data_IF_404709455769
#
_entry.id   IF_404709455769
#
_cell.length_a   1.000
_cell.length_b   1.000
_cell.length_c   1.000
_cell.angle_alpha   90.00
_cell.angle_beta   90.00
_cell.angle_gamma   90.00
#
_symmetry.space_group_name_H-M   'P 1'
#
loop_
_entity.id
_entity.type
_entity.pdbx_description
1 polymer ?
#
# COMPACT_ATOMS: atom_id res chain seq x y z
N UNK A 1 5.26 19.51 5.67
CA UNK A 1 4.49 18.23 5.76
C UNK A 1 5.77 17.35 5.97
N UNK A 2 5.34 16.70 6.51
CA UNK A 2 6.30 14.91 6.52
C UNK A 2 5.55 13.86 6.33
N UNK A 3 5.32 13.10 5.31
CA UNK A 3 4.47 11.98 4.82
C UNK A 3 5.63 11.17 4.86
N UNK A 4 6.21 10.00 5.13
CA UNK A 4 7.25 8.94 5.31
C UNK A 4 6.00 7.72 4.48
N UNK A 5 5.11 7.31 4.77
CA UNK A 5 4.30 6.45 4.56
C UNK A 5 2.73 6.63 3.96
N UNK A 6 2.54 6.17 2.49
CA UNK A 6 1.35 6.61 2.50
C UNK A 6 0.59 4.70 2.66
N UNK A 7 -0.45 4.79 3.35
CA UNK A 7 -1.27 3.67 3.41
C UNK A 7 -2.61 3.65 2.86
N UNK A 8 -2.99 2.41 2.52
CA UNK A 8 -4.73 2.41 1.48
C UNK A 8 -4.97 0.85 2.61
N UNK A 9 -6.72 1.44 3.21
CA UNK A 9 -6.92 0.52 3.62
C UNK A 9 -8.32 0.00 2.89
N UNK A 10 -8.54 -1.39 2.12
CA UNK A 10 -9.48 -1.82 1.25
C UNK A 10 -10.86 -1.75 2.32
N UNK A 11 -11.74 -1.12 1.82
CA UNK A 11 -13.08 -1.28 2.41
C UNK A 11 -14.48 -2.25 1.60
N UNK A 12 -14.09 -2.82 0.54
CA UNK A 12 -14.80 -3.31 -0.56
C UNK A 12 -14.20 -4.54 -0.71
N UNK A 13 -15.02 -5.68 -0.93
CA UNK A 13 -14.14 -6.99 -1.57
C UNK A 13 -13.45 -6.56 -2.59
N UNK A 14 -12.39 -6.90 -3.54
CA UNK A 14 -11.84 -7.10 -4.55
C UNK A 14 -13.21 -7.77 -5.72
N UNK A 15 -13.83 -8.53 -5.55
CA UNK A 15 -14.55 -8.96 -6.43
C UNK A 15 -15.80 -8.01 -6.95
N UNK A 16 -15.83 -7.31 -6.13
CA UNK A 16 -17.44 -6.52 -6.10
C UNK A 16 -16.95 -5.40 -7.10
N UNK A 17 -15.81 -5.21 -7.60
CA UNK A 17 -15.70 -3.84 -8.75
C UNK A 17 -14.94 -4.54 -9.83
N UNK A 18 -15.00 -4.06 -11.34
CA UNK A 18 -13.40 -4.58 -11.93
C UNK A 18 -12.77 -3.12 -12.50
N UNK A 19 -11.20 -3.26 -12.30
CA UNK A 19 -10.64 -2.73 -12.39
C UNK A 19 -9.90 -1.98 -11.04
N UNK A 20 -9.63 -1.11 -10.76
CA UNK A 20 -9.56 -0.03 -9.42
C UNK A 20 -7.56 -1.08 -8.97
N UNK A 21 -7.07 -1.46 -9.18
CA UNK A 21 -6.00 -1.76 -8.76
C UNK A 21 -5.22 -0.74 -8.64
N UNK A 22 -4.22 -0.91 -7.25
CA UNK A 22 -3.18 0.10 -6.73
C UNK A 22 -2.03 -0.54 -7.54
N UNK A 23 -1.47 0.19 -8.59
CA UNK A 23 -0.20 -0.02 -9.20
C UNK A 23 0.87 0.97 -8.50
N UNK A 24 1.82 0.45 -7.80
CA UNK A 24 3.13 0.89 -6.88
C UNK A 24 4.27 0.83 -7.81
N UNK A 25 4.73 1.89 -8.31
CA UNK A 25 6.64 1.19 -8.48
C UNK A 25 7.26 1.27 -7.73
N UNK A 26 8.35 0.75 -7.90
CA UNK A 26 9.41 0.32 -7.17
C UNK A 26 10.53 0.35 -7.64
N UNK A 27 11.85 0.00 -6.96
CA UNK A 27 12.94 0.10 -7.43
C UNK A 27 13.26 -1.53 -9.00
N UNK A 28 11.90 -2.06 -8.47
CA UNK A 28 12.48 -3.59 -8.88
C UNK A 28 11.25 -3.68 -10.24
N UNK A 29 9.98 -2.95 -9.72
CA UNK A 29 8.68 -2.66 -11.53
C UNK A 29 7.67 -2.45 -10.56
N UNK A 30 6.83 -2.47 -11.00
CA UNK A 30 5.80 -2.50 -11.26
C UNK A 30 4.42 -3.41 -9.78
N UNK A 31 3.88 -3.24 -8.82
CA UNK A 31 3.60 -3.86 -8.02
C UNK A 31 1.59 -3.64 -8.07
N UNK A 32 0.87 -4.46 -8.67
CA UNK A 32 0.00 -4.37 -8.78
C UNK A 32 -1.30 -5.00 -7.44
N UNK A 33 -1.89 -4.06 -6.72
CA UNK A 33 -2.52 -4.34 -5.34
C UNK A 33 -4.04 -4.64 -5.47
N UNK A 34 -4.58 -5.50 -4.90
CA UNK A 34 -5.93 -5.83 -4.65
C UNK A 34 -6.64 -6.18 -3.75
N UNK A 35 -6.75 -5.95 -2.92
CA UNK A 35 -7.04 -6.91 -1.09
C UNK A 35 -8.47 -6.69 -1.04
N UNK A 36 -8.59 -8.33 0.04
CA UNK A 36 -9.87 -8.47 0.57
C UNK A 36 -10.35 -7.24 1.31
N UNK A 37 -11.37 -6.46 1.97
CA UNK A 37 -12.02 -5.95 2.44
C UNK A 37 -11.54 -6.13 4.23
N UNK A 38 -10.93 -4.78 4.66
CA UNK A 38 -10.20 -5.05 5.52
C UNK A 38 -8.95 -4.88 5.96
N UNK A 39 -8.16 -5.56 4.46
CA UNK A 39 -6.87 -5.75 4.55
C UNK A 39 -6.12 -4.12 4.32
N UNK A 40 -4.76 -4.10 4.85
CA UNK A 40 -4.16 -3.04 4.51
C UNK A 40 -3.11 -2.87 3.84
N UNK A 41 -2.99 -1.81 2.65
CA UNK A 41 -1.31 -2.24 2.27
C UNK A 41 -0.71 -0.86 2.88
N UNK A 42 0.56 -0.98 2.93
CA UNK A 42 1.77 0.27 3.41
C UNK A 42 3.08 0.20 2.10
N UNK A 43 3.07 1.55 2.06
CA UNK A 43 4.42 1.51 1.08
C UNK A 43 5.06 3.06 1.56
N UNK A 44 5.86 3.10 0.82
CA UNK A 44 6.71 4.63 0.77
C UNK A 44 6.01 5.47 0.33
N UNK A 45 5.88 6.64 0.84
CA UNK A 45 5.37 7.61 0.22
C UNK A 45 5.50 8.65 -0.89
N UNK A 46 7.04 8.33 -1.20
CA UNK A 46 7.98 9.02 -2.36
C UNK A 46 7.58 7.46 -3.53
N UNK A 47 6.68 6.57 -3.19
CA UNK A 47 7.13 5.81 -4.36
C UNK A 47 5.38 6.04 -5.48
N UNK A 48 6.40 6.41 -6.84
CA UNK A 48 4.78 6.76 -8.00
C UNK A 48 4.10 5.56 -7.90
N UNK A 49 2.61 6.38 -7.74
CA UNK A 49 1.66 5.01 -7.67
C UNK A 49 0.34 5.75 -8.25
N UNK A 50 -0.55 4.76 -8.65
CA UNK A 50 -1.72 4.97 -9.45
C UNK A 50 -3.10 3.87 -9.12
N UNK A 51 -4.28 4.32 -9.55
CA UNK A 51 -5.05 3.42 -9.35
C UNK A 51 -6.23 3.22 -10.67
N UNK A 52 -6.21 2.38 -11.55
CA UNK A 52 -7.06 1.64 -12.42
C UNK A 52 -8.10 2.08 -12.64
N UNK A 53 -8.63 2.55 -13.75
CA UNK A 53 -10.19 3.10 -13.66
C UNK A 53 -10.85 1.88 -13.27
N UNK A 54 -11.60 2.21 -12.73
CA UNK A 54 -12.80 1.15 -11.95
C UNK A 54 -13.94 1.03 -13.55
N UNK A 55 -14.49 -0.27 -13.79
CA UNK A 55 -15.07 -0.11 -15.15
C UNK A 55 -16.74 -0.29 -14.50
N UNK A 56 -16.64 -0.87 -13.34
CA UNK A 56 -17.56 -1.55 -12.94
C UNK A 56 -17.62 -2.06 -11.35
N UNK A 57 -18.93 -1.18 -10.80
CA UNK A 57 -18.99 -1.52 -9.53
C UNK A 57 -18.27 -0.18 -9.07
N UNK A 58 -18.26 -0.19 -7.53
CA UNK A 58 -18.01 0.90 -6.30
C UNK A 58 -16.19 0.26 -6.00
N UNK A 59 -15.47 1.20 -6.05
CA UNK A 59 -14.32 0.83 -5.05
C UNK A 59 -14.01 2.30 -4.03
N UNK A 60 -14.47 1.48 -2.99
CA UNK A 60 -14.47 2.05 -1.40
C UNK A 60 -13.32 1.77 -0.61
N UNK A 61 -12.33 2.93 -0.31
CA UNK A 61 -10.82 2.88 0.30
C UNK A 61 -10.79 3.77 1.53
N UNK A 62 -10.29 4.01 2.49
CA UNK A 62 -10.03 4.91 3.08
C UNK A 62 -7.94 4.72 2.73
N UNK A 63 -7.72 5.99 2.61
CA UNK A 63 -6.05 6.32 2.35
C UNK A 63 -5.55 7.12 3.44
N UNK A 64 -4.77 7.21 3.60
CA UNK A 64 -3.47 7.85 4.79
C UNK A 64 -2.31 8.16 4.85
N UNK A 65 -1.36 9.13 5.31
CA UNK A 65 0.14 9.72 5.57
C UNK A 65 -0.10 9.60 6.34
N UNK A 66 1.39 8.59 7.24
CA UNK A 66 1.83 8.16 8.31
C UNK A 66 3.17 9.07 8.39
N UNK A 67 3.66 10.14 9.47
CA UNK A 67 4.65 10.31 9.77
C UNK A 67 5.29 9.41 10.44
N UNK A 68 6.82 8.39 10.07
CA UNK A 68 6.87 7.13 10.87
C UNK A 68 8.13 7.95 11.79
N UNK A 69 8.07 7.40 13.19
CA UNK A 69 9.64 7.93 14.03
C UNK A 69 10.76 7.86 13.20
N UNK A 70 10.65 6.59 12.43
CA UNK A 70 12.15 6.40 12.17
C UNK A 70 11.91 6.91 10.55
N UNK A 71 12.61 7.79 9.93
CA UNK A 71 12.42 8.77 8.88
C UNK A 71 13.01 7.87 8.16
N UNK A 72 14.06 7.39 7.60
CA UNK A 72 14.86 7.25 6.56
C UNK A 72 14.32 5.72 6.19
N UNK A 73 13.94 5.52 4.93
CA UNK A 73 13.33 4.51 4.28
C UNK A 73 13.69 2.81 4.71
N UNK A 74 15.47 3.10 4.10
CA UNK A 74 16.30 1.69 4.38
C UNK A 74 16.00 1.08 5.75
N UNK A 75 16.72 2.03 6.70
CA UNK A 75 16.18 2.08 8.51
C UNK A 75 15.30 1.55 8.73
N UNK A 76 14.11 2.17 8.31
CA UNK A 76 12.69 1.57 8.81
C UNK A 76 12.61 0.47 8.36
N UNK A 77 12.94 -0.24 6.92
CA UNK A 77 12.63 -1.55 6.18
C UNK A 77 13.67 -2.86 7.24
N UNK A 78 15.02 -2.41 7.65
CA UNK A 78 15.56 -2.86 8.45
C UNK A 78 15.01 -3.94 9.36
N UNK A 79 14.30 -2.67 10.29
CA UNK A 79 14.02 -2.89 11.44
C UNK A 79 12.27 -3.87 11.28
N UNK A 80 11.99 -3.59 10.18
CA UNK A 80 10.93 -4.48 9.52
C UNK A 80 11.44 -6.16 9.96
N UNK A 81 12.70 -6.42 8.68
CA UNK A 81 13.14 -7.63 8.53
C UNK A 81 13.66 -8.14 10.05
N UNK A 82 14.42 -7.37 11.17
CA UNK A 82 14.53 -7.73 12.91
C UNK A 82 13.25 -8.30 13.42
N UNK A 83 11.98 -7.92 12.82
CA UNK A 83 10.89 -7.84 13.86
C UNK A 83 10.08 -8.72 13.59
N UNK A 84 9.95 -9.51 12.13
CA UNK A 84 8.74 -10.56 11.30
C UNK A 84 9.93 -11.70 11.85
N UNK A 85 8.82 -12.52 12.56
CA UNK A 85 9.88 -14.05 13.07
C UNK A 85 10.23 -14.29 11.89
N UNK A 86 11.73 -15.29 12.24
CA UNK A 86 12.01 -15.62 11.07
C UNK A 86 11.29 -16.83 11.11
N UNK A 87 10.77 -16.95 9.45
CA UNK A 87 10.29 -18.11 9.49
C UNK A 87 10.91 -19.31 9.68
N UNK A 88 11.11 -20.60 10.88
CA UNK A 88 11.71 -21.61 10.18
C UNK A 88 11.63 -22.26 8.85
#
# INVERSE_FOLDING_TARGET
MRTDLSATLFLCDPESYEGGELVIEDTYGQHRVKLPAGHLVLYPASSLHCVTPVTRGVRQASFLWIQSMVRDDKQRAMLTTWTAPSSL
#
